data_IF_740141829867
#
_entry.id   IF_740141829867
#
_cell.length_a   1.000
_cell.length_b   1.000
_cell.length_c   1.000
_cell.angle_alpha   90.00
_cell.angle_beta   90.00
_cell.angle_gamma   90.00
#
_symmetry.space_group_name_H-M   'P 1'
#
loop_
_entity.id
_entity.type
_entity.pdbx_description
1 polymer ?
#
# COMPACT_ATOMS: atom_id res chain seq x y z
N UNK A 1 -6.67 -66.32 -51.17
CA UNK A 1 -6.02 -65.24 -50.95
C UNK A 1 -6.94 -63.93 -49.92
N UNK A 2 -7.43 -64.21 -48.51
CA UNK A 2 -7.84 -63.30 -47.83
C UNK A 2 -7.89 -61.65 -47.49
N UNK A 3 -8.65 -60.77 -47.84
CA UNK A 3 -7.64 -59.42 -47.60
C UNK A 3 -7.61 -59.10 -45.98
N UNK A 4 -6.26 -58.63 -45.64
CA UNK A 4 -5.99 -58.24 -44.48
C UNK A 4 -7.08 -56.94 -44.09
N UNK A 5 -7.67 -56.99 -42.68
CA UNK A 5 -8.22 -55.81 -42.39
C UNK A 5 -7.52 -55.00 -41.56
N UNK A 6 -6.84 -53.90 -42.15
CA UNK A 6 -5.87 -52.93 -40.89
C UNK A 6 -7.27 -52.00 -40.63
N UNK A 7 -7.07 -52.45 -38.95
CA UNK A 7 -7.58 -51.69 -38.05
C UNK A 7 -6.47 -50.18 -37.62
N UNK A 8 -7.44 -49.56 -37.80
CA UNK A 8 -7.15 -47.85 -37.62
C UNK A 8 -7.24 -47.72 -36.35
N UNK A 9 -6.38 -47.36 -35.45
CA UNK A 9 -6.41 -46.96 -33.77
C UNK A 9 -6.18 -45.60 -33.92
N UNK A 10 -7.46 -44.85 -33.62
CA UNK A 10 -7.69 -43.73 -32.99
C UNK A 10 -6.86 -43.51 -31.97
N UNK A 11 -6.04 -42.86 -31.89
CA UNK A 11 -5.29 -42.38 -29.99
C UNK A 11 -6.40 -40.88 -29.79
N UNK A 12 -7.06 -40.70 -29.28
CA UNK A 12 -7.87 -39.77 -28.74
C UNK A 12 -7.28 -39.23 -27.67
N UNK A 13 -5.92 -38.20 -27.92
CA UNK A 13 -5.40 -37.77 -26.27
C UNK A 13 -6.19 -36.57 -26.37
N UNK A 14 -6.43 -37.04 -24.97
CA UNK A 14 -7.34 -35.49 -24.27
C UNK A 14 -6.35 -34.87 -23.48
N UNK A 15 -5.75 -33.62 -24.32
CA UNK A 15 -5.07 -32.70 -23.57
C UNK A 15 -5.80 -32.12 -22.38
N UNK A 16 -5.00 -32.38 -21.29
CA UNK A 16 -5.68 -32.19 -20.12
C UNK A 16 -5.00 -30.74 -20.10
N UNK A 17 -6.14 -29.40 -20.66
CA UNK A 17 -5.31 -27.68 -20.57
C UNK A 17 -4.81 -27.34 -18.98
N UNK A 18 -3.77 -27.73 -18.38
CA UNK A 18 -3.46 -27.31 -17.73
C UNK A 18 -3.34 -26.05 -17.07
N UNK A 19 -4.57 -25.12 -17.20
CA UNK A 19 -4.62 -23.29 -16.63
C UNK A 19 -3.41 -23.55 -15.90
N UNK A 20 -2.71 -22.85 -16.05
CA UNK A 20 -1.43 -22.30 -15.22
C UNK A 20 -2.02 -21.15 -14.46
N UNK A 21 -2.43 -20.93 -13.69
CA UNK A 21 -3.47 -19.95 -12.61
C UNK A 21 -2.38 -19.25 -12.76
N UNK A 22 -2.76 -17.63 -12.99
CA UNK A 22 -2.66 -16.12 -13.89
C UNK A 22 -1.45 -16.31 -12.31
N UNK A 23 0.07 -16.76 -12.21
CA UNK A 23 0.09 -16.23 -10.33
C UNK A 23 0.41 -14.79 -10.29
N UNK A 24 -0.64 -14.04 -9.44
CA UNK A 24 -0.65 -12.68 -8.83
C UNK A 24 0.41 -12.52 -8.86
N UNK A 25 1.01 -11.59 -10.05
CA UNK A 25 2.01 -10.54 -9.92
C UNK A 25 1.50 -9.29 -9.11
N UNK A 26 2.58 -9.60 -7.99
CA UNK A 26 2.69 -8.03 -7.01
C UNK A 26 3.97 -7.22 -6.87
N UNK A 27 4.05 -6.27 -7.41
CA UNK A 27 5.29 -5.52 -7.03
C UNK A 27 5.16 -4.58 -5.72
N UNK A 28 6.90 -5.19 -4.69
CA UNK A 28 6.66 -4.62 -3.99
C UNK A 28 7.61 -3.64 -3.95
N UNK A 29 6.83 -2.11 -3.32
CA UNK A 29 7.40 -0.87 -3.24
C UNK A 29 8.26 -0.76 -2.14
N UNK A 30 9.50 -0.18 -2.14
CA UNK A 30 10.31 -0.07 -1.49
C UNK A 30 10.71 1.59 -1.48
N UNK A 31 11.00 2.56 -0.49
CA UNK A 31 11.60 3.97 -0.85
C UNK A 31 12.38 3.98 0.24
N UNK A 32 13.81 4.39 -0.50
CA UNK A 32 14.78 4.80 0.42
C UNK A 32 14.70 6.15 1.18
N UNK A 33 13.90 7.08 1.21
CA UNK A 33 13.83 8.51 1.59
C UNK A 33 12.72 8.49 2.21
N UNK A 34 11.82 7.22 2.69
CA UNK A 34 11.00 7.21 3.83
C UNK A 34 11.72 5.77 4.95
N UNK A 35 11.34 5.90 6.30
CA UNK A 35 11.93 5.52 7.15
C UNK A 35 12.38 4.15 6.51
N UNK A 36 13.94 3.75 7.12
CA UNK A 36 14.23 2.74 7.00
C UNK A 36 13.61 1.55 7.94
N UNK A 37 13.47 0.67 7.28
CA UNK A 37 12.46 -0.88 7.85
C UNK A 37 13.29 -2.18 8.20
N UNK A 38 14.49 -2.06 7.62
CA UNK A 38 15.17 -3.32 8.19
C UNK A 38 15.13 -4.40 8.70
N UNK A 39 14.53 -5.61 7.87
CA UNK A 39 13.94 -7.03 8.69
C UNK A 39 12.60 -6.45 9.21
N UNK A 40 12.12 -5.56 8.90
CA UNK A 40 10.51 -5.80 9.12
C UNK A 40 9.86 -6.91 7.94
N UNK A 41 8.73 -7.40 8.39
CA UNK A 41 8.17 -8.66 8.10
C UNK A 41 6.97 -7.66 6.95
N UNK A 42 7.19 -6.87 6.44
CA UNK A 42 6.55 -6.22 5.65
C UNK A 42 7.20 -5.10 4.66
N UNK A 43 6.39 -5.07 3.40
CA UNK A 43 6.70 -4.47 2.81
C UNK A 43 6.30 -2.85 2.59
N UNK A 44 6.49 -1.40 2.51
CA UNK A 44 6.06 0.11 2.69
C UNK A 44 5.13 0.14 1.74
N UNK A 45 5.06 -0.70 0.95
CA UNK A 45 3.88 -1.12 -0.48
C UNK A 45 3.78 -1.75 -1.39
N UNK A 46 2.56 -2.61 -1.63
CA UNK A 46 2.65 -3.63 -2.67
C UNK A 46 1.71 -3.08 -3.51
N UNK A 47 1.80 -3.30 -4.83
CA UNK A 47 1.40 -3.15 -6.30
C UNK A 47 0.72 -4.14 -6.62
N UNK A 48 -0.83 -4.14 -7.44
CA UNK A 48 -1.61 -5.03 -8.34
C UNK A 48 -2.54 -5.04 -9.14
N UNK A 49 -1.88 -5.02 -10.14
CA UNK A 49 -2.94 -4.25 -11.35
C UNK A 49 -2.33 -2.63 -11.50
N UNK A 50 -3.37 -1.90 -11.19
CA UNK A 50 -3.24 -0.64 -10.94
C UNK A 50 -3.11 -0.11 -9.44
N UNK A 51 -3.48 -0.86 -8.76
CA UNK A 51 -3.79 -0.13 -7.37
C UNK A 51 -2.89 -0.61 -6.55
N UNK A 52 -2.17 0.08 -5.54
CA UNK A 52 -1.17 0.36 -4.81
C UNK A 52 -2.13 0.48 -2.85
N UNK A 53 -1.10 -0.53 -2.31
CA UNK A 53 -1.63 -0.41 -0.43
C UNK A 53 -0.33 0.16 -0.23
N UNK A 54 -0.36 0.89 0.80
CA UNK A 54 0.44 1.23 1.71
C UNK A 54 0.15 0.82 2.68
N UNK A 55 1.81 0.43 3.19
CA UNK A 55 1.86 0.27 5.29
C UNK A 55 1.69 1.41 5.89
N UNK A 56 1.38 1.03 6.96
CA UNK A 56 0.51 2.01 7.90
C UNK A 56 2.09 2.70 8.09
N UNK A 57 2.10 4.25 7.96
CA UNK A 57 3.07 5.15 8.11
C UNK A 57 3.08 5.99 9.72
N UNK A 58 3.74 5.52 10.95
CA UNK A 58 3.72 6.70 11.90
C UNK A 58 4.58 8.30 11.48
N UNK A 59 4.63 9.22 12.05
CA UNK A 59 5.56 10.11 11.43
C UNK A 59 6.83 10.06 11.85
N UNK A 60 7.64 9.08 11.76
CA UNK A 60 8.83 9.17 12.30
C UNK A 60 10.08 9.28 11.18
N UNK A 61 10.92 10.37 11.78
CA UNK A 61 11.64 11.39 11.07
C UNK A 61 12.88 10.26 10.55
N UNK A 62 13.03 10.42 9.11
CA UNK A 62 13.70 9.41 8.47
C UNK A 62 15.24 9.48 8.73
N UNK A 63 15.46 10.35 9.14
CA UNK A 63 17.26 10.40 9.33
C UNK A 63 17.46 10.18 10.84
N UNK A 64 16.48 10.38 11.62
CA UNK A 64 16.85 9.99 13.53
C UNK A 64 15.93 8.84 14.01
N UNK A 65 15.23 8.27 13.02
CA UNK A 65 14.29 7.26 13.56
C UNK A 65 13.34 7.79 14.92
N UNK A 66 13.02 8.77 14.60
CA UNK A 66 12.05 9.10 16.23
C UNK A 66 10.79 9.68 15.49
N UNK A 67 10.13 9.90 16.53
CA UNK A 67 8.43 10.44 16.32
C UNK A 67 8.53 11.45 17.37
N UNK A 68 8.25 12.71 16.72
CA UNK A 68 7.79 14.09 17.28
C UNK A 68 6.83 13.76 18.61
N UNK A 69 7.31 14.43 19.82
CA UNK A 69 5.89 14.75 20.49
C UNK A 69 5.02 15.70 20.54
N UNK A 70 5.06 16.80 18.87
CA UNK A 70 4.61 17.33 18.79
C UNK A 70 3.26 16.81 17.56
N UNK A 71 2.23 16.83 17.74
CA UNK A 71 1.61 15.89 16.94
C UNK A 71 1.07 16.29 15.35
N UNK A 72 1.31 18.39 15.25
CA UNK A 72 1.43 18.76 13.92
C UNK A 72 2.67 17.93 13.23
N UNK A 73 3.81 18.02 13.69
CA UNK A 73 5.05 17.57 12.77
C UNK A 73 4.96 16.27 12.51
N UNK A 74 4.55 14.95 13.84
CA UNK A 74 4.05 14.09 13.59
C UNK A 74 3.40 13.58 12.26
N UNK A 75 2.18 13.92 12.05
CA UNK A 75 1.16 13.85 11.55
C UNK A 75 1.60 14.31 9.48
N UNK A 76 2.27 15.53 9.57
CA UNK A 76 2.96 16.04 8.67
C UNK A 76 3.98 15.22 7.72
N UNK A 77 4.57 14.96 8.85
CA UNK A 77 5.66 13.73 8.63
C UNK A 77 5.28 12.37 8.29
N UNK A 78 4.01 11.84 8.67
CA UNK A 78 3.79 10.55 8.38
C UNK A 78 3.02 10.70 7.10
N UNK A 79 2.71 11.81 6.42
CA UNK A 79 2.16 12.19 5.30
C UNK A 79 3.28 12.10 4.20
N UNK A 80 4.54 12.96 4.37
CA UNK A 80 5.68 12.97 3.87
C UNK A 80 6.41 11.24 3.50
N UNK A 81 6.56 10.65 4.18
CA UNK A 81 6.46 9.50 4.78
C UNK A 81 6.03 8.66 3.38
N UNK A 82 4.55 8.77 3.34
CA UNK A 82 3.47 8.20 2.65
C UNK A 82 4.04 8.30 0.99
N UNK A 83 4.24 9.88 0.82
CA UNK A 83 4.24 10.43 -0.04
C UNK A 83 5.84 9.74 -0.83
N UNK A 84 7.04 9.49 -0.03
CA UNK A 84 8.42 9.47 -0.27
C UNK A 84 8.25 7.74 -1.23
N UNK A 85 7.19 7.00 -0.35
CA UNK A 85 6.46 5.49 -1.14
C UNK A 85 5.81 5.58 -2.45
N UNK A 86 5.14 6.46 -2.56
CA UNK A 86 4.15 6.72 -3.73
C UNK A 86 5.42 7.08 -4.90
N UNK A 87 5.96 7.69 -4.42
CA UNK A 87 7.18 8.92 -5.46
C UNK A 87 8.31 7.19 -6.13
N UNK A 88 8.55 6.69 -4.71
CA UNK A 88 8.85 4.87 -5.68
C UNK A 88 8.29 4.26 -6.29
N UNK A 89 6.71 4.37 -6.29
CA UNK A 89 5.91 3.92 -7.30
C UNK A 89 5.19 4.57 -8.71
N UNK A 90 5.94 5.70 -9.14
CA UNK A 90 5.90 6.82 -10.09
C UNK A 90 4.49 7.21 -9.52
N UNK A 91 4.01 7.91 -8.62
CA UNK A 91 2.73 8.14 -7.97
C UNK A 91 2.91 9.35 -6.98
N UNK A 92 2.00 10.09 -6.95
CA UNK A 92 1.75 11.17 -5.95
C UNK A 92 0.68 11.37 -5.09
N UNK A 93 1.00 12.15 -4.21
CA UNK A 93 -0.06 12.08 -3.08
C UNK A 93 -2.15 12.65 -4.34
N UNK A 94 -1.67 12.99 -5.38
CA UNK A 94 -3.05 13.46 -6.14
C UNK A 94 -3.37 12.10 -6.92
N UNK A 95 -2.86 10.67 -6.88
CA UNK A 95 -3.63 9.59 -6.93
C UNK A 95 -3.48 8.55 -5.90
N UNK A 96 -4.04 9.32 -4.72
CA UNK A 96 -4.57 8.43 -3.61
C UNK A 96 -5.70 8.77 -3.47
N UNK A 97 -6.78 7.48 -3.51
CA UNK A 97 -7.79 7.35 -3.16
C UNK A 97 -8.74 6.74 -2.20
N UNK A 98 -7.71 6.45 -1.35
CA UNK A 98 -8.24 5.99 -0.13
C UNK A 98 -7.35 6.06 1.17
N UNK A 99 -7.49 7.06 2.25
CA UNK A 99 -6.87 7.27 3.61
C UNK A 99 -7.57 6.83 4.73
N UNK A 100 -6.60 6.18 5.74
CA UNK A 100 -6.95 5.85 6.89
C UNK A 100 -6.23 6.10 7.81
N UNK A 101 -6.58 6.55 8.97
CA UNK A 101 -6.33 7.29 10.08
C UNK A 101 -6.46 6.44 11.16
N UNK A 102 -5.42 6.38 12.06
CA UNK A 102 -5.81 6.19 13.28
C UNK A 102 -4.77 6.74 14.24
N UNK A 103 -5.85 7.29 15.32
CA UNK A 103 -5.15 7.98 16.06
C UNK A 103 -5.35 7.84 17.59
N UNK A 104 -4.14 8.14 18.59
CA UNK A 104 -4.53 7.60 20.03
C UNK A 104 -5.57 8.12 20.45
N UNK A 105 -5.99 9.71 19.88
CA UNK A 105 -6.21 10.77 21.08
C UNK A 105 -7.86 11.69 19.64
N UNK A 106 -8.92 10.94 19.52
CA UNK A 106 -9.98 11.80 18.35
C UNK A 106 -10.27 12.96 18.82
N UNK A 107 -9.64 13.83 19.66
CA UNK A 107 -9.88 15.04 20.09
C UNK A 107 -8.63 16.18 19.27
N UNK A 108 -7.88 14.94 18.65
CA UNK A 108 -7.14 15.60 17.64
C UNK A 108 -7.83 16.14 15.97
N UNK A 109 -8.93 15.66 15.79
CA UNK A 109 -9.92 15.44 14.48
C UNK A 109 -9.38 16.66 13.85
N UNK A 110 -9.99 18.15 14.51
CA UNK A 110 -9.98 19.06 13.69
C UNK A 110 -8.15 19.69 13.61
N UNK A 111 -7.30 19.48 14.23
CA UNK A 111 -6.29 19.36 14.11
C UNK A 111 -5.55 18.59 12.89
N UNK A 112 -6.02 17.87 12.54
CA UNK A 112 -5.33 17.14 11.65
C UNK A 112 -6.05 16.90 10.68
N UNK A 113 -7.25 18.02 10.47
CA UNK A 113 -8.39 18.42 9.10
C UNK A 113 -7.63 19.64 8.61
N UNK A 114 -7.23 20.18 9.45
CA UNK A 114 -6.15 21.24 8.86
C UNK A 114 -4.62 21.06 8.00
N UNK A 115 -4.03 19.86 8.50
CA UNK A 115 -3.05 19.54 8.08
C UNK A 115 -3.44 18.79 6.52
N UNK A 116 -4.55 18.03 6.71
CA UNK A 116 -4.65 17.07 6.18
C UNK A 116 -4.93 17.99 4.66
N UNK A 117 -5.83 19.08 4.75
CA UNK A 117 -6.19 19.85 3.70
C UNK A 117 -5.46 21.03 3.06
N UNK A 118 -4.00 20.90 3.84
CA UNK A 118 -3.48 21.87 3.18
C UNK A 118 -1.91 20.67 2.90
N UNK A 119 -2.24 19.17 2.94
CA UNK A 119 -0.99 18.91 2.38
C UNK A 119 -1.33 18.04 1.07
N UNK A 120 -2.70 17.54 1.05
CA UNK A 120 -3.80 16.39 -0.16
C UNK A 120 -4.10 17.20 -0.68
N UNK A 121 -3.83 17.05 -2.43
CA UNK A 121 -4.64 18.00 -3.36
C UNK A 121 -5.77 17.47 -3.21
N UNK A 122 -6.39 18.07 -4.12
CA UNK A 122 -7.82 18.41 -4.39
C UNK A 122 -8.37 17.58 -6.00
N UNK A 123 -9.02 16.19 -6.06
CA UNK A 123 -10.41 16.19 -4.90
C UNK A 123 -9.60 15.36 -3.66
N UNK A 124 -10.24 15.68 -2.63
CA UNK A 124 -10.05 14.81 -1.14
C UNK A 124 -10.17 13.40 -1.37
N UNK A 125 -9.58 12.40 -1.38
CA UNK A 125 -9.18 10.63 -0.90
C UNK A 125 -10.80 10.75 -0.32
N UNK A 126 -11.50 9.43 -0.26
CA UNK A 126 -12.36 8.99 0.68
C UNK A 126 -11.54 8.64 1.81
N UNK A 127 -12.06 8.84 3.25
CA UNK A 127 -10.89 9.11 4.23
C UNK A 127 -12.01 8.13 5.71
N UNK A 128 -11.01 7.36 6.21
CA UNK A 128 -11.74 6.99 7.62
C UNK A 128 -10.51 7.46 8.58
N UNK A 129 -11.20 8.24 9.75
CA UNK A 129 -10.67 8.82 11.08
C UNK A 129 -11.03 8.09 12.51
N UNK A 130 -10.33 7.31 12.98
CA UNK A 130 -10.45 6.26 14.22
C UNK A 130 -9.96 6.54 15.34
N UNK A 131 -10.12 6.70 16.63
CA UNK A 131 -9.72 6.08 17.63
C UNK A 131 -8.78 4.69 18.16
N UNK A 132 -7.70 4.66 18.29
CA UNK A 132 -7.02 3.35 19.14
C UNK A 132 -6.54 3.44 19.93
N UNK A 133 -5.89 2.47 20.69
CA UNK A 133 -5.65 2.30 21.74
C UNK A 133 -4.36 2.83 22.11
N UNK A 134 -3.29 2.34 21.51
CA UNK A 134 -1.82 2.60 21.20
C UNK A 134 -1.33 2.61 19.16
N UNK A 135 -0.66 3.10 19.42
CA UNK A 135 0.28 2.89 17.93
C UNK A 135 1.74 2.52 18.32
N UNK A 136 2.33 1.98 17.70
CA UNK A 136 4.05 1.53 17.48
C UNK A 136 4.58 2.73 17.94
N UNK A 137 5.83 2.25 18.51
CA UNK A 137 6.80 3.69 18.50
C UNK A 137 6.36 4.44 19.26
N UNK A 138 5.43 4.68 20.32
CA UNK A 138 4.34 5.53 20.82
C UNK A 138 4.31 7.06 20.57
N UNK A 139 3.73 6.65 18.86
CA UNK A 139 3.44 7.24 18.26
C UNK A 139 1.86 7.83 18.46
N UNK A 140 1.77 9.60 18.17
CA UNK A 140 -0.09 9.57 18.12
C UNK A 140 -1.11 9.40 16.80
N UNK A 141 -0.46 9.15 15.81
CA UNK A 141 -0.89 9.04 14.69
C UNK A 141 -0.46 7.65 13.70
N UNK A 142 -1.06 7.47 13.16
CA UNK A 142 -0.32 6.24 11.93
C UNK A 142 -1.49 6.56 10.64
N UNK A 143 -1.22 6.74 9.78
CA UNK A 143 -1.39 6.81 8.23
C UNK A 143 -0.99 5.75 7.30
N UNK A 144 -2.71 5.60 6.21
CA UNK A 144 -2.04 4.30 5.55
C UNK A 144 -3.12 5.17 4.18
N UNK A 145 -2.49 4.99 2.99
CA UNK A 145 -3.13 5.22 1.80
C UNK A 145 -3.36 3.70 0.85
N UNK A 146 -4.33 4.21 -0.59
CA UNK A 146 -4.37 3.46 -1.11
C UNK A 146 -4.58 4.24 -2.17
N UNK A 147 -3.87 4.22 -3.27
CA UNK A 147 -4.02 4.87 -4.49
C UNK A 147 -3.89 4.01 -5.64
N UNK A 148 -4.26 5.05 -6.99
CA UNK A 148 -4.62 4.27 -8.28
C UNK A 148 -3.35 5.10 -9.36
N UNK A 149 -2.92 3.87 -10.07
CA UNK A 149 -2.44 4.10 -11.01
C UNK A 149 -2.70 4.58 -12.41
N UNK A 150 -3.55 5.70 -13.07
CA UNK A 150 -4.04 6.16 -14.05
C UNK A 150 -3.54 5.39 -15.90
#
# INVERSE_FOLDING_TARGET
MKPARAILLVVLTFGLGYSAAAQKDFTRVNSKEAPPRPGAPYNQGVMVGNLIWLSGNVGQDPATGKVSPDFAVEARQSIKNLEAVLKAADLSLADVVKTNVYVTDVAKYDAFNAIYVEMMPKPLPARTFVGVAALPSGAQIEIEFVAARK
#
